data_IF_371919583418
#
_entry.id   IF_371919583418
#
_cell.length_a   1.000
_cell.length_b   1.000
_cell.length_c   1.000
_cell.angle_alpha   90.00
_cell.angle_beta   90.00
_cell.angle_gamma   90.00
#
_symmetry.space_group_name_H-M   'P 1'
#
loop_
_entity.id
_entity.type
_entity.pdbx_description
1 polymer ?
#
# COMPACT_ATOMS: atom_id res chain seq x y z
N UNK A 1 -6.44 -19.96 16.68
CA UNK A 1 -5.41 -19.30 17.82
C UNK A 1 -5.14 -18.10 18.16
N UNK A 2 -5.70 -17.94 19.41
CA UNK A 2 -6.12 -16.88 19.51
C UNK A 2 -4.60 -15.77 20.03
N UNK A 3 -5.17 -14.12 19.41
CA UNK A 3 -4.11 -13.14 19.99
C UNK A 3 -2.84 -12.94 20.79
N UNK A 4 -3.59 -13.96 22.05
CA UNK A 4 -3.20 -13.18 23.05
C UNK A 4 -2.08 -14.91 23.60
N UNK A 5 -1.16 -15.40 22.96
CA UNK A 5 0.19 -16.07 23.21
C UNK A 5 0.41 -15.94 24.54
N UNK A 6 0.17 -15.40 25.85
CA UNK A 6 0.45 -15.40 26.99
C UNK A 6 0.80 -13.82 26.99
N UNK A 7 0.28 -13.24 26.43
CA UNK A 7 1.11 -11.68 26.35
C UNK A 7 0.19 -11.18 27.52
N UNK A 8 0.68 -10.16 28.47
CA UNK A 8 0.13 -9.70 29.27
C UNK A 8 -0.81 -8.34 28.97
N UNK A 9 -1.78 -8.05 29.40
CA UNK A 9 -2.89 -7.30 29.04
C UNK A 9 -3.18 -6.23 29.92
N UNK A 10 -3.36 -4.86 29.39
CA UNK A 10 -4.17 -4.07 30.30
C UNK A 10 -5.49 -4.09 30.39
N UNK A 11 -5.77 -3.99 31.71
CA UNK A 11 -7.56 -3.50 32.18
C UNK A 11 -8.23 -3.19 30.53
N UNK A 12 -7.77 -2.86 29.94
CA UNK A 12 -8.39 -2.13 28.47
C UNK A 12 -8.33 -2.99 26.91
N UNK A 13 -7.39 -4.46 27.82
CA UNK A 13 -7.60 -5.52 26.74
C UNK A 13 -6.45 -5.59 25.60
N UNK A 14 -5.57 -4.44 25.97
CA UNK A 14 -4.63 -3.98 25.25
C UNK A 14 -3.42 -4.32 25.65
N UNK A 15 -2.35 -4.62 24.97
CA UNK A 15 -0.81 -5.33 25.22
C UNK A 15 0.10 -3.73 26.27
N UNK A 16 0.55 -4.59 27.19
CA UNK A 16 0.92 -4.23 28.23
C UNK A 16 2.56 -3.54 27.44
N UNK A 17 2.89 -2.63 27.57
CA UNK A 17 4.13 -1.50 26.85
C UNK A 17 5.11 -1.01 28.25
N UNK A 18 6.25 -1.50 28.40
CA UNK A 18 7.16 -0.57 29.46
C UNK A 18 7.22 0.87 28.52
N UNK A 19 7.59 1.56 29.16
CA UNK A 19 7.91 3.39 28.97
C UNK A 19 8.94 3.34 27.79
N UNK A 20 9.78 2.91 27.86
CA UNK A 20 11.26 2.00 27.12
C UNK A 20 10.40 1.75 25.23
N UNK A 21 9.42 0.47 25.27
CA UNK A 21 9.09 0.14 24.28
C UNK A 21 8.16 1.04 23.80
N UNK A 22 7.30 2.14 24.21
CA UNK A 22 6.69 3.51 23.45
C UNK A 22 7.49 4.32 22.96
N UNK A 23 8.49 4.49 23.48
CA UNK A 23 9.30 5.59 23.44
C UNK A 23 10.67 5.03 22.19
N UNK A 24 10.54 3.49 21.95
CA UNK A 24 11.73 2.97 20.54
C UNK A 24 10.87 2.70 19.54
N UNK A 25 10.84 4.13 19.06
CA UNK A 25 10.17 4.80 17.84
C UNK A 25 11.65 4.75 16.40
N UNK A 26 11.89 3.54 16.24
CA UNK A 26 12.23 3.15 15.26
C UNK A 26 11.73 2.95 13.89
N UNK A 27 10.20 3.80 13.51
CA UNK A 27 9.29 3.36 12.41
C UNK A 27 9.74 5.05 11.54
N UNK A 28 10.39 6.20 11.76
CA UNK A 28 11.09 6.43 10.92
C UNK A 28 11.97 6.29 9.92
N UNK A 29 12.81 5.60 9.88
CA UNK A 29 13.54 4.73 8.61
C UNK A 29 12.72 4.41 8.39
N UNK A 30 11.77 3.08 8.58
CA UNK A 30 10.96 2.31 8.15
C UNK A 30 10.42 3.55 7.30
N UNK A 31 9.74 4.66 7.27
CA UNK A 31 8.84 5.13 7.01
C UNK A 31 9.52 5.88 5.68
N UNK A 32 10.33 6.82 5.65
CA UNK A 32 11.41 6.78 4.68
C UNK A 32 11.91 6.28 3.59
N UNK A 33 12.03 4.75 4.03
CA UNK A 33 12.39 3.37 3.29
C UNK A 33 10.92 3.64 2.22
N UNK A 34 9.83 3.34 3.21
CA UNK A 34 8.35 2.49 2.41
C UNK A 34 8.01 4.07 1.65
N UNK A 35 8.53 5.02 1.70
CA UNK A 35 7.70 6.49 0.51
C UNK A 35 7.97 6.25 -0.43
N UNK A 36 9.88 6.77 -0.77
CA UNK A 36 10.31 6.81 -2.04
C UNK A 36 10.57 5.37 -2.69
N UNK A 37 10.80 4.53 -1.88
CA UNK A 37 11.35 3.25 -2.58
C UNK A 37 10.57 2.69 -3.72
N UNK A 38 9.49 2.81 -2.84
CA UNK A 38 8.29 1.81 -4.36
C UNK A 38 8.35 2.73 -5.12
N UNK A 39 8.28 4.26 -5.70
CA UNK A 39 8.28 4.74 -7.21
C UNK A 39 9.84 5.00 -7.45
N UNK A 40 10.92 4.77 -6.76
CA UNK A 40 12.20 3.91 -7.05
C UNK A 40 12.26 2.89 -7.76
N UNK A 41 11.74 1.74 -7.53
CA UNK A 41 11.82 0.36 -7.74
C UNK A 41 10.45 -0.08 -9.14
N UNK A 42 9.44 1.06 -9.22
CA UNK A 42 8.60 1.07 -10.22
C UNK A 42 9.59 1.94 -11.27
N UNK A 43 9.89 3.11 -10.82
CA UNK A 43 10.33 3.56 -12.14
C UNK A 43 11.80 2.59 -12.55
N UNK A 44 12.86 1.66 -12.15
CA UNK A 44 13.33 1.32 -12.51
C UNK A 44 12.64 -0.20 -13.52
N UNK A 45 11.35 -0.61 -12.93
CA UNK A 45 10.80 -1.59 -13.83
C UNK A 45 10.16 -0.88 -15.03
N UNK A 46 10.20 0.04 -14.71
CA UNK A 46 9.09 1.01 -16.10
C UNK A 46 10.72 1.48 -17.70
N UNK A 47 11.39 1.78 -16.39
CA UNK A 47 12.90 1.90 -17.58
C UNK A 47 13.59 0.73 -18.70
N UNK A 48 13.70 -0.25 -17.55
CA UNK A 48 13.74 -1.81 -18.25
C UNK A 48 12.96 -1.92 -19.20
N UNK A 49 11.68 -1.49 -18.95
CA UNK A 49 10.73 -1.73 -19.82
C UNK A 49 10.82 -1.13 -21.39
N UNK A 50 10.65 0.19 -21.02
CA UNK A 50 11.36 1.00 -22.26
C UNK A 50 12.69 1.04 -23.42
N UNK A 51 13.85 0.48 -22.04
CA UNK A 51 14.90 0.08 -22.83
C UNK A 51 14.92 -0.52 -23.46
N UNK A 52 14.05 -2.06 -23.34
CA UNK A 52 14.59 -3.31 -23.92
C UNK A 52 12.86 -3.69 -24.82
N UNK A 53 11.98 -2.48 -25.05
CA UNK A 53 10.78 -2.85 -25.67
C UNK A 53 11.01 -2.00 -27.33
N UNK A 54 9.94 -1.64 -28.17
CA UNK A 54 9.91 -0.71 -29.19
C UNK A 54 10.22 0.87 -28.85
N UNK A 55 11.38 0.86 -28.42
CA UNK A 55 11.36 2.36 -28.23
C UNK A 55 10.38 3.36 -29.01
N UNK A 56 10.94 3.71 -30.19
CA UNK A 56 10.32 4.39 -31.21
C UNK A 56 8.97 4.05 -31.28
N UNK A 57 8.15 2.99 -30.94
CA UNK A 57 6.91 2.92 -30.61
C UNK A 57 6.27 3.61 -29.67
N UNK A 58 7.36 3.39 -28.36
CA UNK A 58 7.01 4.30 -27.02
C UNK A 58 7.13 5.85 -26.97
N UNK A 59 7.98 6.20 -27.96
CA UNK A 59 8.02 7.87 -28.27
C UNK A 59 7.25 8.55 -29.09
N UNK A 60 6.81 7.65 -30.26
CA UNK A 60 6.16 8.12 -30.64
C UNK A 60 4.25 8.01 -30.28
N UNK A 61 4.10 7.35 -29.14
CA UNK A 61 2.91 7.42 -28.61
C UNK A 61 2.87 8.41 -27.20
N UNK A 62 4.40 8.80 -26.89
CA UNK A 62 4.67 9.40 -26.33
C UNK A 62 4.58 11.94 -26.63
N UNK A 63 4.63 11.38 -27.84
CA UNK A 63 4.64 12.98 -28.54
C UNK A 63 3.55 13.42 -28.58
N UNK A 64 2.16 13.03 -28.42
CA UNK A 64 0.84 13.21 -27.81
C UNK A 64 0.47 14.05 -27.03
N UNK A 65 1.28 13.34 -26.12
CA UNK A 65 1.23 13.71 -24.39
C UNK A 65 1.83 14.73 -24.07
N UNK A 66 3.25 14.85 -24.89
CA UNK A 66 3.74 16.38 -25.06
C UNK A 66 3.53 17.58 -26.07
N UNK A 67 2.36 17.48 -26.86
CA UNK A 67 2.12 18.32 -27.57
C UNK A 67 0.53 18.76 -27.25
N UNK A 68 0.25 18.07 -26.62
CA UNK A 68 -1.03 18.65 -25.44
C UNK A 68 -0.71 18.62 -24.01
N UNK A 69 0.51 18.82 -23.34
CA UNK A 69 0.55 18.97 -22.03
C UNK A 69 0.23 18.14 -21.42
N UNK A 70 -0.07 16.88 -21.74
CA UNK A 70 -0.80 15.67 -20.83
C UNK A 70 0.42 15.08 -19.56
N UNK A 71 1.84 15.44 -20.45
CA UNK A 71 2.94 15.05 -19.50
C UNK A 71 2.76 15.79 -17.80
N UNK A 72 1.98 16.51 -17.68
CA UNK A 72 1.55 17.50 -16.48
C UNK A 72 0.91 16.18 -15.99
N UNK A 73 -0.20 16.18 -16.52
CA UNK A 73 -1.05 15.21 -16.16
C UNK A 73 -0.42 14.26 -15.21
N UNK A 74 0.46 13.26 -16.14
CA UNK A 74 0.90 12.10 -15.87
C UNK A 74 1.92 12.69 -14.28
N UNK A 75 2.76 13.63 -14.53
CA UNK A 75 3.55 13.95 -13.15
C UNK A 75 2.63 14.47 -12.09
N UNK A 76 1.48 14.75 -12.26
CA UNK A 76 0.07 15.19 -11.50
C UNK A 76 -0.26 14.03 -10.80
N UNK A 77 -0.11 12.64 -11.53
CA UNK A 77 -0.68 11.61 -10.84
C UNK A 77 0.39 10.68 -10.35
N UNK A 78 1.94 10.88 -10.49
CA UNK A 78 3.31 10.99 -9.55
C UNK A 78 3.36 10.98 -8.73
N UNK A 79 2.75 12.46 -8.19
CA UNK A 79 2.69 13.32 -7.20
C UNK A 79 1.61 12.58 -6.45
N UNK A 80 0.39 12.35 -6.64
CA UNK A 80 -1.08 12.19 -5.75
C UNK A 80 -0.51 10.49 -5.45
N UNK A 81 0.11 9.76 -5.91
CA UNK A 81 0.53 8.48 -5.60
C UNK A 81 1.58 8.57 -4.90
N UNK A 82 2.30 9.66 -4.85
CA UNK A 82 3.19 9.09 -3.41
C UNK A 82 2.52 9.79 -2.56
N UNK A 83 1.77 11.02 -2.81
CA UNK A 83 0.76 11.08 -1.20
C UNK A 83 0.09 10.87 -0.66
N UNK A 84 -0.47 9.73 -1.80
CA UNK A 84 -1.73 7.74 -1.12
C UNK A 84 -0.73 7.31 -0.62
N UNK A 85 0.45 6.69 -1.32
CA UNK A 85 1.52 6.01 0.01
C UNK A 85 2.11 6.82 0.96
N UNK A 86 2.57 8.34 1.41
CA UNK A 86 2.88 8.62 2.51
C UNK A 86 1.65 8.70 3.49
N UNK A 87 0.45 8.78 3.15
CA UNK A 87 -0.61 9.07 3.72
C UNK A 87 -0.88 7.67 4.40
N UNK A 88 -0.91 6.53 3.61
CA UNK A 88 -1.19 5.46 3.63
C UNK A 88 -0.02 4.69 4.70
N UNK A 89 1.01 5.12 4.44
CA UNK A 89 2.82 4.85 5.58
C UNK A 89 2.52 5.12 6.90
N UNK A 90 1.73 6.24 6.88
CA UNK A 90 2.28 7.48 8.21
C UNK A 90 1.32 7.02 9.60
N UNK A 91 0.67 6.06 9.47
CA UNK A 91 0.03 4.92 10.67
C UNK A 91 1.15 4.47 11.21
N UNK A 92 2.60 3.91 10.26
CA UNK A 92 3.42 2.74 10.81
C UNK A 92 4.44 3.48 11.85
N UNK A 93 4.08 4.96 12.22
CA UNK A 93 4.82 5.60 12.89
C UNK A 93 4.54 5.65 14.30
N UNK A 94 2.97 5.41 14.46
CA UNK A 94 2.58 5.30 15.65
C UNK A 94 2.06 3.56 16.32
N UNK A 95 2.12 2.47 14.89
CA UNK A 95 1.61 1.37 14.84
C UNK A 95 2.15 0.47 15.82
N UNK A 96 3.82 0.61 16.07
CA UNK A 96 4.29 -0.08 17.34
C UNK A 96 4.67 0.30 18.25
N UNK A 97 3.87 1.68 19.04
CA UNK A 97 3.68 2.62 19.90
C UNK A 97 2.16 1.43 20.81
N UNK A 98 1.74 0.92 19.75
CA UNK A 98 0.28 0.47 20.10
C UNK A 98 0.37 -0.65 19.83
N UNK A 99 0.62 -0.95 18.77
CA UNK A 99 0.83 -2.75 18.17
C UNK A 99 1.99 -3.16 18.27
N UNK A 100 2.41 -3.92 19.04
CA UNK A 100 4.19 -4.31 18.97
C UNK A 100 3.54 -5.64 17.34
N UNK A 101 4.64 -6.17 17.24
CA UNK A 101 5.18 -7.35 16.22
C UNK A 101 4.41 -8.38 15.87
N UNK A 102 4.59 -9.29 17.35
CA UNK A 102 4.43 -10.29 17.66
C UNK A 102 2.99 -9.95 18.43
N UNK A 103 2.18 -9.39 18.19
CA UNK A 103 0.41 -9.35 18.65
C UNK A 103 0.02 -9.78 17.69
N UNK A 104 0.49 -10.79 16.72
CA UNK A 104 -0.07 -11.48 15.06
C UNK A 104 -1.52 -10.27 15.09
N UNK A 105 -2.72 -10.90 15.02
CA UNK A 105 -3.77 -10.39 14.67
C UNK A 105 -4.22 -8.65 14.51
N UNK A 106 -3.92 -9.17 16.02
CA UNK A 106 -4.28 -7.43 16.92
C UNK A 106 -3.68 -6.37 15.41
N UNK A 107 -3.30 -6.42 15.21
CA UNK A 107 -2.71 -5.46 14.10
C UNK A 107 -3.33 -5.33 13.05
N UNK A 108 -3.98 -5.97 12.30
CA UNK A 108 -4.74 -6.05 11.64
C UNK A 108 -6.28 -5.20 12.09
N UNK A 109 -6.40 -4.63 13.45
CA UNK A 109 -6.75 -3.12 13.32
C UNK A 109 -6.44 -2.19 13.28
N UNK A 110 -7.08 -1.30 12.23
CA UNK A 110 -6.48 -0.04 12.05
C UNK A 110 -7.10 1.17 12.86
N UNK A 111 -7.58 0.79 13.15
CA UNK A 111 -8.23 2.15 14.47
C UNK A 111 -8.31 1.34 15.75
N UNK A 112 -8.40 1.29 16.66
CA UNK A 112 -8.41 1.23 18.40
C UNK A 112 -9.91 1.93 18.97
N UNK A 113 -11.01 1.45 19.15
CA UNK A 113 -12.08 2.42 19.43
C UNK A 113 -12.35 2.33 20.79
N UNK A 114 -12.89 2.71 21.68
CA UNK A 114 -13.74 3.29 22.99
C UNK A 114 -14.89 3.52 23.55
N UNK A 115 -15.90 3.04 24.02
CA UNK A 115 -17.07 3.12 24.81
C UNK A 115 -16.97 4.43 25.82
N UNK A 116 -18.08 5.51 25.26
CA UNK A 116 -17.69 6.49 26.17
C UNK A 116 -19.39 6.80 26.66
N UNK A 117 -19.37 6.57 27.71
CA UNK A 117 -20.34 6.89 28.78
C UNK A 117 -20.70 6.15 30.17
N UNK A 118 -21.60 6.15 30.96
CA UNK A 118 -21.92 6.03 32.21
C UNK A 118 -21.74 4.72 32.36
N UNK A 119 -21.88 3.78 31.80
CA UNK A 119 -22.09 2.46 31.46
C UNK A 119 -21.22 2.12 30.53
N UNK A 120 -20.49 2.95 30.24
CA UNK A 120 -19.23 2.31 29.21
C UNK A 120 -18.28 1.47 29.85
N UNK A 121 -17.49 0.43 29.22
CA UNK A 121 -16.61 -0.55 29.76
C UNK A 121 -15.10 -0.16 29.38
N UNK A 122 -13.81 -0.02 29.90
CA UNK A 122 -12.96 0.31 30.06
C UNK A 122 -12.22 -0.16 29.08
N UNK A 123 -12.53 -1.15 28.21
CA UNK A 123 -12.00 -2.18 27.96
C UNK A 123 -12.20 -1.38 25.68
N UNK A 124 -10.81 -1.79 24.92
CA UNK A 124 -10.77 -1.04 23.75
C UNK A 124 -11.37 -2.39 22.82
N UNK A 125 -12.41 -1.31 21.99
CA UNK A 125 -13.41 -1.89 20.86
C UNK A 125 -12.27 -2.40 19.71
N UNK A 126 -12.56 -3.66 19.83
CA UNK A 126 -11.37 -4.03 18.34
C UNK A 126 -11.98 -4.90 17.52
N UNK A 127 -11.64 -5.28 16.10
CA UNK A 127 -12.14 -6.00 15.38
C UNK A 127 -11.82 -7.55 15.92
N UNK A 128 -12.79 -8.35 16.28
CA UNK A 128 -12.75 -9.55 16.38
C UNK A 128 -11.96 -10.78 14.79
N UNK A 129 -11.06 -11.09 15.98
CA UNK A 129 -9.86 -11.77 14.79
C UNK A 129 -9.77 -12.74 15.04
N UNK A 130 -10.68 -13.93 15.25
CA UNK A 130 -10.91 -15.41 16.19
C UNK A 130 -11.68 -16.11 14.95
N UNK A 131 -11.64 -17.28 14.68
CA UNK A 131 -12.77 -18.18 13.99
C UNK A 131 -12.81 -17.60 12.24
N UNK A 132 -14.01 -18.61 12.73
CA UNK A 132 -14.81 -17.44 11.24
C UNK A 132 -14.87 -16.36 11.42
N UNK A 133 -15.25 -15.37 12.47
CA UNK A 133 -15.12 -13.77 12.12
C UNK A 133 -14.31 -13.19 11.97
N UNK A 134 -13.29 -13.56 12.81
CA UNK A 134 -12.09 -13.04 12.40
C UNK A 134 -11.59 -13.13 11.08
N UNK A 135 -11.90 -14.21 10.22
CA UNK A 135 -11.51 -14.48 8.73
C UNK A 135 -12.30 -13.52 7.81
N UNK A 136 -13.59 -13.13 8.29
CA UNK A 136 -14.37 -12.53 7.66
C UNK A 136 -14.07 -11.00 7.93
N UNK A 137 -13.72 -10.68 9.12
CA UNK A 137 -13.25 -9.20 9.20
C UNK A 137 -12.29 -8.84 8.76
N UNK A 138 -10.71 -9.44 8.61
CA UNK A 138 -9.85 -9.74 7.73
C UNK A 138 -9.62 -9.70 6.22
N UNK A 139 -10.77 -9.95 5.84
CA UNK A 139 -11.36 -10.27 4.40
C UNK A 139 -12.15 -8.51 3.92
N UNK A 140 -12.76 -8.28 4.25
CA UNK A 140 -13.05 -6.69 5.00
C UNK A 140 -12.05 -5.59 5.24
N UNK A 141 -11.02 -6.26 6.08
CA UNK A 141 -10.08 -4.91 6.27
C UNK A 141 -8.61 -5.06 4.72
N UNK A 142 -8.66 -6.49 3.84
CA UNK A 142 -8.50 -6.55 2.94
C UNK A 142 -9.15 -5.63 1.67
N UNK A 143 -10.09 -5.59 1.30
CA UNK A 143 -11.43 -4.84 0.44
C UNK A 143 -10.69 -3.22 1.17
N UNK A 144 -10.68 -3.05 2.28
CA UNK A 144 -10.46 -1.12 2.90
C UNK A 144 -9.17 -1.03 2.54
N UNK A 145 -8.20 -2.11 2.64
CA UNK A 145 -6.52 -1.92 1.89
C UNK A 145 -6.82 -1.64 0.63
N UNK A 146 -7.37 -2.09 -0.58
CA UNK A 146 -7.78 -1.73 -1.57
C UNK A 146 -7.86 -0.31 -2.39
N UNK A 147 -9.17 -0.12 -1.41
CA UNK A 147 -9.76 0.92 -1.74
C UNK A 147 -8.97 2.30 -1.40
N UNK A 148 -8.79 1.78 -0.40
CA UNK A 148 -7.14 3.15 0.32
C UNK A 148 -5.96 3.24 -0.93
N UNK A 149 -5.65 2.56 -1.39
CA UNK A 149 -4.61 2.25 -2.18
C UNK A 149 -5.04 2.29 -4.24
N UNK A 150 -5.98 2.34 -4.31
CA UNK A 150 -6.37 1.62 -5.88
C UNK A 150 -6.57 3.08 -6.64
N UNK A 151 -6.62 4.56 -6.08
CA UNK A 151 -7.02 5.74 -6.61
C UNK A 151 -5.86 6.04 -7.50
N UNK A 152 -4.87 5.75 -7.44
CA UNK A 152 -3.46 6.05 -8.94
C UNK A 152 -4.04 4.95 -9.44
N UNK A 153 -4.08 3.94 -9.13
CA UNK A 153 -4.14 2.51 -10.21
C UNK A 153 -5.30 2.84 -11.33
N UNK A 154 -6.09 3.19 -10.54
CA UNK A 154 -7.12 3.30 -11.55
C UNK A 154 -7.37 4.58 -12.64
N UNK A 155 -6.38 5.32 -12.20
CA UNK A 155 -6.22 6.93 -13.03
C UNK A 155 -5.11 6.86 -13.47
N UNK A 156 -4.38 6.10 -13.26
CA UNK A 156 -3.02 6.46 -13.69
C UNK A 156 -2.93 4.88 -15.23
N UNK A 157 -4.00 4.22 -15.24
CA UNK A 157 -4.30 3.20 -16.31
C UNK A 157 -4.76 3.95 -17.31
N UNK A 158 -5.53 4.68 -17.04
CA UNK A 158 -6.30 6.01 -18.17
C UNK A 158 -5.03 6.28 -18.96
N UNK A 159 -3.84 7.06 -18.63
CA UNK A 159 -2.83 7.57 -19.55
C UNK A 159 -1.33 6.64 -19.25
N UNK A 160 -0.98 6.07 -18.79
CA UNK A 160 -0.14 4.65 -18.69
C UNK A 160 -0.67 3.90 -20.07
N UNK A 161 -1.55 3.43 -20.56
CA UNK A 161 -1.88 2.14 -21.20
C UNK A 161 -1.92 2.68 -22.88
N UNK A 162 -2.56 3.86 -23.16
CA UNK A 162 -2.01 4.92 -24.16
C UNK A 162 -0.38 4.99 -24.82
N UNK A 163 0.54 4.76 -24.04
CA UNK A 163 1.62 4.24 -24.24
C UNK A 163 2.11 3.70 -24.17
N UNK A 164 2.10 2.67 -22.73
CA UNK A 164 3.26 1.58 -23.01
C UNK A 164 1.65 0.04 -22.83
N UNK A 165 0.58 0.48 -23.92
CA UNK A 165 -0.10 -0.75 -23.78
C UNK A 165 -0.15 -1.88 -23.15
N UNK A 166 0.89 -3.19 -23.87
CA UNK A 166 0.98 -4.17 -23.67
C UNK A 166 1.96 -4.65 -22.20
N UNK A 167 2.70 -3.38 -21.93
CA UNK A 167 3.18 -3.41 -20.12
C UNK A 167 2.40 -3.29 -19.22
N UNK A 168 1.32 -2.18 -20.06
CA UNK A 168 0.31 -1.97 -18.21
C UNK A 168 -0.66 -3.15 -18.31
N UNK A 169 -1.04 -4.13 -19.27
CA UNK A 169 -1.85 -5.44 -19.26
C UNK A 169 -1.32 -5.99 -18.63
N UNK A 170 0.03 -6.51 -18.86
CA UNK A 170 0.39 -7.49 -17.96
C UNK A 170 0.94 -7.24 -16.09
N UNK A 171 0.93 -5.77 -16.05
CA UNK A 171 1.13 -4.66 -14.97
C UNK A 171 -0.23 -5.26 -14.02
N UNK A 172 -1.42 -5.13 -14.66
CA UNK A 172 -2.71 -5.18 -14.24
C UNK A 172 -2.68 -6.80 -13.72
N UNK A 173 -2.40 -7.25 -15.05
CA UNK A 173 -2.45 -9.17 -14.66
C UNK A 173 -1.96 -9.75 -13.02
N UNK A 174 -0.36 -8.62 -13.08
CA UNK A 174 0.53 -8.99 -11.75
C UNK A 174 -0.48 -8.37 -10.17
N UNK A 175 -1.15 -7.39 -10.85
CA UNK A 175 -1.71 -6.61 -9.94
C UNK A 175 -2.78 -7.69 -9.02
N UNK A 176 -3.89 -7.91 -10.61
CA UNK A 176 -4.86 -8.80 -9.88
C UNK A 176 -4.69 -10.28 -9.23
N UNK A 177 -3.33 -10.96 -9.47
CA UNK A 177 -3.02 -11.68 -9.23
C UNK A 177 -2.64 -11.70 -7.80
N UNK A 178 -1.90 -10.30 -7.42
CA UNK A 178 -0.87 -9.83 -5.78
C UNK A 178 -2.39 -10.02 -5.40
N UNK A 179 -3.42 -9.14 -5.47
CA UNK A 179 -4.58 -8.43 -4.61
C UNK A 179 -5.83 -10.03 -4.52
N UNK A 180 -5.71 -11.18 -5.26
CA UNK A 180 -6.19 -11.96 -4.88
C UNK A 180 -5.58 -12.62 -3.49
N UNK A 181 -4.07 -13.04 -4.39
CA UNK A 181 -3.00 -13.47 -3.00
C UNK A 181 -3.37 -12.78 -1.84
N UNK A 182 -3.21 -11.30 -1.62
CA UNK A 182 -3.51 -10.72 -0.60
C UNK A 182 -4.77 -10.96 0.48
N UNK A 183 -5.77 -11.05 -0.73
CA UNK A 183 -7.11 -11.14 -0.36
C UNK A 183 -7.35 -12.49 0.71
N UNK A 184 -6.93 -13.50 0.09
CA UNK A 184 -6.95 -14.83 0.20
C UNK A 184 -5.74 -15.43 1.55
N UNK A 185 -4.58 -14.39 1.73
CA UNK A 185 -3.47 -14.46 2.61
C UNK A 185 -4.50 -13.79 3.85
N UNK A 186 -5.14 -12.95 3.98
CA UNK A 186 -5.61 -11.92 4.81
C UNK A 186 -6.27 -12.89 5.70
N UNK A 187 -7.07 -13.67 5.41
CA UNK A 187 -8.09 -14.79 5.93
C UNK A 187 -7.57 -15.70 6.90
N UNK A 188 -6.07 -16.24 6.24
CA UNK A 188 -5.61 -17.18 7.06
C UNK A 188 -4.61 -16.87 8.20
N UNK A 189 -4.84 -15.38 8.41
CA UNK A 189 -3.76 -14.54 9.82
C UNK A 189 -3.20 -13.79 8.93
N UNK A 190 -2.65 -13.02 9.80
CA UNK A 190 -1.77 -11.50 10.06
C UNK A 190 -0.28 -12.39 9.52
N UNK A 191 0.55 -11.59 8.14
CA UNK A 191 1.26 -11.75 7.53
C UNK A 191 1.22 -12.60 5.97
N UNK A 192 0.16 -13.50 6.14
CA UNK A 192 -0.07 -14.37 5.40
C UNK A 192 -0.51 -13.27 3.55
N UNK A 193 -0.73 -12.44 3.67
CA UNK A 193 -0.86 -11.36 2.55
C UNK A 193 0.51 -10.74 1.74
N UNK A 194 1.11 -10.83 3.01
CA UNK A 194 2.56 -10.08 2.74
C UNK A 194 2.99 -10.12 1.17
N UNK A 195 3.01 -11.37 0.60
CA UNK A 195 3.52 -11.57 -0.60
C UNK A 195 2.55 -11.03 -1.76
N UNK A 196 0.84 -11.48 -1.34
CA UNK A 196 0.60 -10.28 -2.58
C UNK A 196 -0.19 -8.97 -2.48
N UNK A 197 0.29 -8.53 -1.12
CA UNK A 197 0.81 -6.78 -1.32
C UNK A 197 1.93 -6.56 -1.80
N UNK A 198 2.90 -7.09 -1.71
CA UNK A 198 4.10 -7.18 -2.78
C UNK A 198 4.11 -6.92 -4.17
N UNK A 199 3.45 -7.99 -4.49
CA UNK A 199 2.96 -8.11 -6.11
C UNK A 199 2.00 -6.82 -6.42
N UNK A 200 0.83 -6.73 -5.65
CA UNK A 200 0.05 -5.45 -6.22
C UNK A 200 1.01 -4.13 -6.14
N UNK A 201 1.17 -4.12 -4.82
CA UNK A 201 2.42 -2.89 -4.46
C UNK A 201 3.25 -2.30 -5.87
N UNK A 202 3.98 -3.49 -6.29
CA UNK A 202 4.82 -3.07 -6.99
C UNK A 202 4.35 -2.93 -8.65
N UNK A 203 3.10 -3.61 -8.85
CA UNK A 203 1.93 -3.26 -10.03
C UNK A 203 1.58 -1.98 -9.94
N UNK A 204 1.27 -1.01 -9.14
CA UNK A 204 0.92 0.33 -8.96
C UNK A 204 2.17 0.76 -8.61
N UNK A 205 3.13 0.74 -8.31
CA UNK A 205 4.28 1.46 -8.68
C UNK A 205 5.06 1.70 -10.11
N UNK A 206 4.93 0.14 -10.48
CA UNK A 206 5.55 0.29 -11.85
C UNK A 206 4.64 1.44 -13.21
N UNK A 207 3.07 1.04 -12.89
CA UNK A 207 2.56 2.09 -13.30
C UNK A 207 2.36 3.48 -13.03
N UNK A 208 3.08 3.97 -12.25
CA UNK A 208 3.57 5.36 -11.43
C UNK A 208 4.46 5.18 -12.12
N UNK A 209 5.47 4.36 -12.63
CA UNK A 209 7.17 4.93 -13.22
C UNK A 209 7.02 5.05 -14.93
N UNK A 210 5.81 4.77 -15.47
CA UNK A 210 5.50 4.74 -16.53
C UNK A 210 4.96 6.24 -17.40
N UNK A 211 4.05 6.58 -16.08
CA UNK A 211 3.99 7.85 -15.79
C UNK A 211 4.62 9.00 -15.38
N UNK A 212 5.67 8.60 -14.63
CA UNK A 212 6.87 9.44 -14.55
C UNK A 212 8.26 9.42 -15.72
N UNK A 213 7.94 8.50 -16.74
CA UNK A 213 8.83 8.35 -17.69
C UNK A 213 8.19 9.37 -19.08
N UNK A 214 6.97 9.21 -18.97
CA UNK A 214 6.17 9.92 -19.82
C UNK A 214 6.89 11.87 -18.71
N UNK A 215 6.41 11.79 -18.03
CA UNK A 215 6.32 12.98 -17.65
C UNK A 215 7.94 13.52 -17.85
N UNK A 216 9.23 12.81 -17.30
CA UNK A 216 10.38 13.44 -17.50
C UNK A 216 11.01 13.41 -19.34
N UNK A 217 9.98 12.78 -20.35
CA UNK A 217 10.03 12.98 -22.02
C UNK A 217 9.24 14.47 -21.91
N UNK A 218 8.36 14.69 -21.32
CA UNK A 218 7.99 15.71 -21.47
C UNK A 218 8.45 17.48 -20.89
N UNK A 219 9.44 16.73 -19.80
CA UNK A 219 10.74 18.26 -19.64
C UNK A 219 12.16 18.21 -20.65
N UNK A 220 12.05 17.25 -21.02
CA UNK A 220 13.06 17.00 -22.07
C UNK A 220 14.10 16.46 -21.33
N UNK A 221 14.17 15.48 -20.63
CA UNK A 221 15.40 14.41 -19.29
C UNK A 221 15.39 13.04 -20.52
N UNK A 222 14.64 12.62 -20.99
CA UNK A 222 14.43 11.25 -21.70
C UNK A 222 14.08 11.40 -22.88
#
# INVERSE_FOLDING_TARGET
MGSDNGTKVTDSGLPTLTDAEKTKNNSLPILLLCWPLPLAIGTAIASVVYMLGETATVEKRMQPFVENDLHWAALALVVLGNTITFVNGYPLMYKNQVMRRNLNNLRSNPSIYKAIGKYAIDNAIVLNDEGAIGAYNRANRSLHHMIENNGMLVAGLALASQVFAVPVFVTVCVFGVGRILHQVGYTSGYGGHSLGYILSMAAVATIQGFLFLIGLKGLNVL
#
